data_IF_192641478241
#
_entry.id   IF_192641478241
#
_cell.length_a   1.000
_cell.length_b   1.000
_cell.length_c   1.000
_cell.angle_alpha   90.00
_cell.angle_beta   90.00
_cell.angle_gamma   90.00
#
_symmetry.space_group_name_H-M   'P 1'
#
loop_
_entity.id
_entity.type
_entity.pdbx_description
1 polymer ?
#
# COMPACT_ATOMS: atom_id res chain seq x y z
N UNK A 1 -21.55 13.66 10.80
CA UNK A 1 -21.17 14.32 12.08
C UNK A 1 -19.60 14.87 11.92
N UNK A 2 -19.34 16.04 11.67
CA UNK A 2 -18.12 16.56 11.81
C UNK A 2 -17.20 16.03 12.99
N UNK A 3 -16.19 15.55 12.77
CA UNK A 3 -15.05 14.66 13.73
C UNK A 3 -13.75 16.20 13.88
N UNK A 4 -13.44 16.27 14.79
CA UNK A 4 -12.55 17.17 15.15
C UNK A 4 -11.05 16.09 15.28
N UNK A 5 -9.68 16.80 15.24
CA UNK A 5 -8.76 15.99 14.91
C UNK A 5 -7.49 16.74 15.03
N UNK A 6 -6.42 16.98 15.62
CA UNK A 6 -5.46 17.39 16.10
C UNK A 6 -4.81 17.95 14.17
N UNK A 7 -4.84 16.59 13.69
CA UNK A 7 -4.06 16.22 12.29
C UNK A 7 -4.89 15.06 11.73
N UNK A 8 -4.72 16.50 10.32
CA UNK A 8 -5.44 15.34 9.26
C UNK A 8 -4.42 15.13 8.20
N UNK A 9 -4.31 13.84 7.83
CA UNK A 9 -3.90 13.75 6.48
C UNK A 9 -4.06 12.79 5.35
N UNK A 10 -4.04 13.69 4.11
CA UNK A 10 -4.29 13.09 3.28
C UNK A 10 -3.74 12.36 2.24
N UNK A 11 -3.65 11.03 2.32
CA UNK A 11 -2.90 10.18 1.36
C UNK A 11 -2.17 8.84 2.29
N UNK A 12 -2.67 7.60 2.29
CA UNK A 12 -1.52 6.65 2.82
C UNK A 12 -0.38 5.92 2.50
N UNK A 13 0.04 7.19 1.63
CA UNK A 13 1.63 6.01 1.06
C UNK A 13 2.15 6.61 1.93
N UNK A 14 3.98 6.19 1.79
CA UNK A 14 5.01 6.52 2.60
C UNK A 14 5.12 7.46 3.51
N UNK A 15 5.08 8.43 2.95
CA UNK A 15 4.72 9.77 3.62
C UNK A 15 3.53 9.92 4.60
N UNK A 16 2.52 9.60 3.99
CA UNK A 16 1.52 9.71 5.12
C UNK A 16 1.29 9.00 6.49
N UNK A 17 1.66 7.07 6.02
CA UNK A 17 1.47 6.78 7.10
C UNK A 17 2.85 6.76 8.05
N UNK A 18 3.88 7.32 8.06
CA UNK A 18 4.60 7.83 8.38
C UNK A 18 4.47 9.19 9.31
N UNK A 19 4.06 10.10 8.18
CA UNK A 19 3.56 11.06 9.52
C UNK A 19 2.16 10.76 10.63
N UNK A 20 1.67 9.69 10.01
CA UNK A 20 0.22 9.66 11.17
C UNK A 20 1.02 8.43 12.14
N UNK A 21 1.78 7.94 11.74
CA UNK A 21 2.72 7.73 13.50
C UNK A 21 3.14 8.21 13.90
N UNK A 22 4.39 8.92 13.43
CA UNK A 22 4.79 9.94 13.94
C UNK A 22 3.72 10.94 14.95
N UNK A 23 2.98 11.66 14.42
CA UNK A 23 2.05 12.27 15.06
C UNK A 23 1.03 11.58 16.32
N UNK A 24 0.96 10.40 15.99
CA UNK A 24 0.03 9.70 17.06
C UNK A 24 1.02 9.44 17.92
N UNK A 25 2.73 9.10 17.99
CA UNK A 25 3.31 8.68 18.85
C UNK A 25 3.31 10.01 19.83
N UNK A 26 3.07 11.22 19.05
CA UNK A 26 3.76 12.25 20.00
C UNK A 26 2.01 12.86 20.71
N UNK A 27 1.43 11.93 20.66
CA UNK A 27 0.22 12.04 21.67
C UNK A 27 -1.17 12.68 20.97
N UNK A 28 -0.91 13.31 19.54
CA UNK A 28 -2.05 14.06 18.95
C UNK A 28 -3.44 12.99 18.36
N UNK A 29 -4.37 13.56 18.04
CA UNK A 29 -5.28 13.12 17.85
C UNK A 29 -5.33 13.14 15.95
N UNK A 30 -4.82 11.68 15.40
CA UNK A 30 -4.86 11.64 13.82
C UNK A 30 -6.34 10.74 13.01
N UNK A 31 -6.47 11.77 12.19
CA UNK A 31 -6.98 11.14 10.82
C UNK A 31 -6.60 10.93 9.19
N UNK A 32 -6.27 9.99 8.86
CA UNK A 32 -5.53 9.67 7.28
C UNK A 32 -7.09 8.95 6.85
N UNK A 33 -6.99 9.92 5.38
CA UNK A 33 -7.92 9.81 4.83
C UNK A 33 -6.82 8.94 3.32
N UNK A 34 -7.62 8.03 2.93
CA UNK A 34 -7.21 7.14 1.90
C UNK A 34 -7.95 6.76 0.86
N UNK A 35 -7.95 6.65 -0.75
CA UNK A 35 -8.97 6.85 -1.29
C UNK A 35 -8.87 5.28 -2.40
N UNK A 36 -7.73 4.86 -2.28
CA UNK A 36 -7.54 3.65 -2.66
C UNK A 36 -7.02 2.23 -1.53
N UNK A 37 -5.40 2.09 -1.63
CA UNK A 37 -5.02 0.91 -0.77
C UNK A 37 -3.99 1.44 -0.10
N UNK A 38 -3.99 1.34 1.09
CA UNK A 38 -2.88 1.87 2.29
C UNK A 38 -1.82 1.04 1.78
N UNK A 39 -0.64 2.49 1.61
CA UNK A 39 0.67 2.11 1.21
C UNK A 39 1.02 2.73 -0.19
N UNK A 40 -0.15 3.60 -0.51
CA UNK A 40 0.11 3.95 -1.54
C UNK A 40 0.43 3.16 -2.85
N UNK A 41 1.73 4.51 -4.01
CA UNK A 41 2.20 3.49 -5.23
C UNK A 41 3.18 2.52 -4.34
N UNK A 42 4.46 3.00 -3.66
CA UNK A 42 5.64 2.23 -3.10
C UNK A 42 5.20 0.77 -2.51
N UNK A 43 4.02 0.41 -1.96
CA UNK A 43 3.71 -0.57 -1.16
C UNK A 43 3.30 -1.66 -2.24
N UNK A 44 2.02 -1.20 -2.98
CA UNK A 44 0.96 -1.49 -3.62
C UNK A 44 1.66 -1.74 -5.17
N UNK A 45 2.44 -1.12 -5.51
CA UNK A 45 2.60 -1.19 -7.08
C UNK A 45 3.92 -0.76 -7.64
N UNK A 46 5.13 -0.07 -6.55
CA UNK A 46 6.09 0.02 -6.91
C UNK A 46 7.21 -0.75 -5.80
N UNK A 47 7.92 -0.09 -4.73
CA UNK A 47 8.94 -0.01 -3.85
C UNK A 47 9.44 -1.62 -3.56
N UNK A 48 7.69 -2.17 -2.85
CA UNK A 48 7.96 -3.87 -2.64
C UNK A 48 7.89 -4.67 -3.48
N UNK A 49 7.19 -4.81 -4.22
CA UNK A 49 6.83 -5.64 -5.19
C UNK A 49 8.51 -5.33 -6.33
N UNK A 50 8.83 -4.47 -6.16
CA UNK A 50 9.96 -4.25 -7.31
C UNK A 50 10.85 -5.28 -6.49
N UNK A 51 11.18 -5.10 -4.71
CA UNK A 51 12.19 -5.55 -4.35
C UNK A 51 11.93 -6.48 -4.21
N UNK A 52 10.94 -7.52 -3.71
CA UNK A 52 10.67 -8.39 -3.98
C UNK A 52 10.63 -9.70 -5.09
N UNK A 53 10.52 -8.99 -6.42
CA UNK A 53 11.11 -9.78 -7.89
C UNK A 53 12.79 -9.21 -8.03
N UNK A 54 13.09 -8.48 -7.71
CA UNK A 54 14.63 -8.49 -7.58
C UNK A 54 15.62 -9.24 -6.31
N UNK A 55 14.52 -9.59 -5.29
CA UNK A 55 15.29 -10.21 -4.20
C UNK A 55 15.55 -12.00 -5.25
N UNK A 56 14.11 -11.81 -5.14
CA UNK A 56 13.97 -13.45 -5.97
C UNK A 56 14.71 -13.54 -7.14
N UNK A 57 15.09 -12.34 -7.94
CA UNK A 57 16.08 -12.66 -9.19
C UNK A 57 17.95 -12.98 -8.64
N UNK A 58 18.06 -11.93 -7.87
CA UNK A 58 19.38 -12.11 -6.86
C UNK A 58 19.43 -13.69 -6.77
N UNK A 59 18.92 -14.12 -5.95
CA UNK A 59 18.76 -15.39 -5.52
C UNK A 59 19.11 -16.58 -6.33
N UNK A 60 17.94 -16.37 -7.50
CA UNK A 60 18.13 -17.17 -8.90
C UNK A 60 19.53 -16.78 -9.22
N UNK A 61 19.81 -15.93 -9.32
CA UNK A 61 21.57 -15.53 -9.98
C UNK A 61 22.66 -15.97 -9.02
N UNK A 62 22.76 -15.65 -8.26
CA UNK A 62 23.50 -16.52 -6.89
C UNK A 62 23.80 -18.25 -6.91
N UNK A 63 22.80 -18.60 -7.12
CA UNK A 63 22.64 -19.96 -7.20
C UNK A 63 23.09 -20.69 -8.75
N UNK A 64 22.95 -19.67 -9.69
CA UNK A 64 23.49 -19.76 -10.33
C UNK A 64 25.12 -20.01 -11.07
N UNK A 65 25.77 -19.40 -9.66
CA UNK A 65 27.29 -18.86 -9.57
C UNK A 65 27.70 -19.56 -8.66
N UNK A 66 26.92 -20.00 -7.62
CA UNK A 66 27.53 -20.62 -6.50
C UNK A 66 28.47 -21.65 -6.46
N UNK A 67 29.31 -21.68 -7.54
CA UNK A 67 30.55 -22.76 -7.78
C UNK A 67 31.59 -21.82 -6.75
N UNK A 68 31.44 -20.80 -7.36
CA UNK A 68 32.33 -20.06 -6.76
C UNK A 68 32.61 -19.63 -5.20
N UNK A 69 31.78 -20.03 -4.39
CA UNK A 69 31.76 -20.09 -2.94
C UNK A 69 31.69 -21.76 -2.36
N UNK A 70 32.05 -22.93 -3.29
CA UNK A 70 32.38 -24.05 -2.72
C UNK A 70 30.77 -24.89 -2.91
N UNK A 71 29.98 -23.67 -3.10
CA UNK A 71 28.61 -24.69 -3.02
C UNK A 71 28.26 -24.95 -4.23
N UNK A 72 28.08 -26.06 -4.65
CA UNK A 72 27.24 -27.11 -6.15
C UNK A 72 25.71 -27.32 -6.36
N UNK A 73 25.22 -27.06 -7.19
CA UNK A 73 23.88 -27.39 -7.38
C UNK A 73 23.63 -28.41 -8.46
N UNK A 74 22.98 -29.17 -8.32
CA UNK A 74 22.74 -30.35 -9.88
C UNK A 74 21.41 -29.74 -10.87
N UNK A 75 20.83 -29.12 -10.15
CA UNK A 75 19.45 -28.65 -10.77
C UNK A 75 19.09 -26.87 -10.15
N UNK A 76 18.97 -26.21 -11.40
CA UNK A 76 18.26 -24.85 -10.99
C UNK A 76 17.02 -24.74 -11.81
N UNK A 77 15.76 -24.94 -10.89
CA UNK A 77 14.60 -24.55 -11.76
C UNK A 77 13.85 -22.86 -11.26
N UNK A 78 13.60 -22.58 -12.77
CA UNK A 78 13.05 -20.92 -12.37
C UNK A 78 11.23 -21.14 -12.95
N UNK A 79 10.37 -20.57 -11.51
CA UNK A 79 9.10 -20.59 -11.77
C UNK A 79 8.75 -19.76 -11.43
N UNK A 80 7.62 -18.64 -12.32
CA UNK A 80 7.15 -17.35 -12.24
C UNK A 80 6.12 -17.20 -11.67
N UNK A 81 5.56 -18.70 -11.95
CA UNK A 81 3.91 -18.26 -10.61
C UNK A 81 4.45 -18.13 -9.63
N UNK A 82 5.69 -19.34 -8.34
CA UNK A 82 5.50 -19.22 -7.21
C UNK A 82 6.42 -18.02 -7.17
N UNK A 83 7.03 -17.18 -8.46
CA UNK A 83 7.50 -15.63 -7.81
C UNK A 83 6.68 -14.58 -7.82
N UNK A 84 5.51 -14.22 -8.75
CA UNK A 84 4.58 -13.64 -8.35
C UNK A 84 3.40 -13.84 -7.07
N UNK A 85 3.22 -15.22 -6.61
CA UNK A 85 3.03 -14.98 -5.82
C UNK A 85 3.81 -14.73 -4.29
N UNK A 86 4.97 -14.88 -4.19
CA UNK A 86 5.74 -14.32 -3.30
C UNK A 86 5.72 -12.91 -3.08
N UNK A 87 5.82 -12.26 -4.62
CA UNK A 87 6.15 -10.82 -4.38
C UNK A 87 4.21 -10.33 -4.04
N UNK A 88 3.49 -11.36 -3.92
CA UNK A 88 1.94 -10.63 -3.85
C UNK A 88 1.84 -11.14 -2.13
N UNK A 89 2.29 -12.01 -1.80
CA UNK A 89 2.49 -12.11 -0.27
C UNK A 89 3.51 -11.27 0.54
N UNK A 90 4.69 -10.61 -0.16
CA UNK A 90 5.16 -9.29 0.20
C UNK A 90 4.74 -8.23 0.83
N UNK A 91 4.21 -8.09 -0.63
CA UNK A 91 3.31 -6.83 -0.46
C UNK A 91 1.70 -6.76 0.85
N UNK A 92 1.21 -8.15 0.48
CA UNK A 92 0.47 -8.25 2.00
C UNK A 92 0.91 -8.09 2.96
N UNK A 93 2.02 -8.42 3.21
CA UNK A 93 2.04 -8.44 4.54
C UNK A 93 2.95 -7.15 5.28
N UNK A 94 3.32 -6.76 4.16
CA UNK A 94 3.59 -5.04 4.48
C UNK A 94 2.51 -4.20 4.45
N UNK A 95 1.37 -4.35 3.89
CA UNK A 95 0.28 -3.42 3.89
C UNK A 95 0.24 -4.01 5.67
N UNK A 96 -0.44 -5.00 5.98
CA UNK A 96 -1.12 -5.72 7.25
C UNK A 96 -0.05 -4.89 8.29
N UNK A 97 0.92 -5.03 7.89
CA UNK A 97 2.05 -4.17 9.03
C UNK A 97 1.57 -2.70 9.47
N UNK A 98 1.56 -2.30 8.45
CA UNK A 98 0.75 -0.53 8.59
C UNK A 98 -0.69 -0.76 8.91
N UNK A 99 -1.40 -1.57 8.54
CA UNK A 99 -2.44 -1.35 9.29
C UNK A 99 -2.75 -1.67 10.66
N UNK A 100 -2.05 -2.97 11.32
CA UNK A 100 -1.57 -3.21 12.19
C UNK A 100 -0.87 -1.94 13.46
N UNK A 101 -0.10 -1.10 12.93
CA UNK A 101 0.94 -0.31 13.45
C UNK A 101 -0.44 0.58 13.32
N UNK A 102 -1.61 1.62 12.71
CA UNK A 102 -2.56 2.39 12.91
C UNK A 102 -3.51 1.97 13.76
N UNK A 103 -3.97 0.72 14.22
CA UNK A 103 -4.88 -0.05 15.05
C UNK A 103 -3.86 0.50 16.55
N UNK A 104 -2.96 0.12 16.73
CA UNK A 104 -1.78 0.21 17.87
C UNK A 104 -1.72 1.58 18.23
N UNK A 105 -1.89 2.65 17.38
CA UNK A 105 -1.77 3.92 17.95
C UNK A 105 -2.90 4.74 17.38
N UNK A 106 -3.79 4.19 17.84
CA UNK A 106 -5.43 4.97 17.48
C UNK A 106 -5.42 5.78 16.45
N UNK A 107 -4.92 5.63 15.46
CA UNK A 107 -4.84 6.40 14.00
C UNK A 107 -6.36 6.21 13.44
N UNK A 108 -7.45 7.19 13.41
CA UNK A 108 -8.87 6.75 12.72
C UNK A 108 -8.15 6.97 10.99
N UNK A 109 -8.73 5.81 10.62
CA UNK A 109 -8.50 5.53 9.23
C UNK A 109 -9.88 5.48 8.12
N UNK A 110 -9.92 6.92 7.12
CA UNK A 110 -11.02 7.33 6.83
C UNK A 110 -10.90 7.17 4.87
N UNK A 111 -11.88 5.90 4.65
CA UNK A 111 -11.65 5.52 3.32
C UNK A 111 -12.79 6.45 2.30
N UNK A 112 -11.84 7.19 1.53
CA UNK A 112 -12.68 8.11 0.66
C UNK A 112 -11.31 9.19 -0.21
N UNK A 113 -12.40 10.16 -0.99
CA UNK A 113 -11.64 11.48 -1.68
C UNK A 113 -11.59 12.53 -0.84
N UNK A 114 -10.52 13.03 -0.37
CA UNK A 114 -10.38 14.41 0.39
C UNK A 114 -10.31 15.67 -0.53
N UNK A 115 -11.09 16.57 -0.33
CA UNK A 115 -10.70 17.72 -0.47
C UNK A 115 -10.66 18.78 0.77
N UNK A 116 -9.82 19.62 0.56
CA UNK A 116 -9.58 20.30 1.46
C UNK A 116 -10.38 21.85 1.09
N UNK A 117 -11.15 22.64 2.37
CA UNK A 117 -11.50 23.89 2.12
C UNK A 117 -11.05 24.59 2.61
N UNK A 118 -11.39 26.22 2.10
CA UNK A 118 -10.46 27.63 2.49
C UNK A 118 -10.84 27.47 4.16
N UNK A 119 -11.75 26.88 5.10
CA UNK A 119 -12.22 27.25 6.29
C UNK A 119 -11.35 26.02 7.25
N UNK A 120 -9.80 25.75 6.67
CA UNK A 120 -9.50 24.21 6.63
C UNK A 120 -10.32 22.96 7.70
N UNK A 121 -11.21 22.91 7.37
CA UNK A 121 -12.07 21.81 7.10
C UNK A 121 -11.17 20.62 5.57
N UNK A 122 -11.46 19.23 6.15
CA UNK A 122 -11.05 18.56 4.93
C UNK A 122 -12.76 17.53 4.73
N UNK A 123 -13.03 17.90 3.44
CA UNK A 123 -14.77 17.06 3.44
C UNK A 123 -13.60 15.49 2.47
N UNK A 124 -14.72 15.02 2.95
CA UNK A 124 -14.31 13.36 2.42
C UNK A 124 -15.82 12.55 1.89
N UNK A 125 -15.18 12.10 0.38
CA UNK A 125 -16.48 11.68 -0.71
C UNK A 125 -15.73 10.46 -0.33
N UNK A 126 -17.13 9.45 0.26
CA UNK A 126 -16.49 7.68 0.10
C UNK A 126 -17.42 7.43 -1.45
N UNK A 127 -16.01 6.62 -1.41
CA UNK A 127 -16.33 6.08 -3.27
C UNK A 127 -17.24 4.76 -3.02
N UNK A 128 -17.65 4.12 -2.48
CA UNK A 128 -19.20 3.65 -2.13
C UNK A 128 -20.03 3.97 -2.79
N UNK A 129 -20.67 5.40 -3.07
CA UNK A 129 -21.61 5.49 -3.68
C UNK A 129 -21.10 5.84 -5.54
N UNK A 130 -19.72 5.80 -5.89
CA UNK A 130 -19.63 5.38 -6.84
C UNK A 130 -19.96 4.39 -7.95
N UNK A 131 -19.70 3.52 -7.42
CA UNK A 131 -19.33 2.15 -8.25
C UNK A 131 -21.11 1.53 -8.57
N UNK A 132 -21.76 2.11 -8.28
CA UNK A 132 -23.01 1.89 -9.09
C UNK A 132 -23.72 2.61 -9.82
N UNK A 133 -22.90 3.77 -10.17
CA UNK A 133 -23.47 4.52 -11.46
C UNK A 133 -22.65 4.88 -12.51
N UNK A 134 -21.11 4.24 -12.50
CA UNK A 134 -20.13 4.37 -13.83
C UNK A 134 -20.28 3.45 -14.38
N UNK A 135 -20.45 1.83 -13.80
CA UNK A 135 -20.42 0.69 -14.82
C UNK A 135 -21.24 0.50 -15.72
N UNK A 136 -22.37 1.88 -15.71
CA UNK A 136 -23.29 1.54 -16.65
C UNK A 136 -23.17 2.19 -18.01
N UNK A 137 -22.09 3.28 -17.72
CA UNK A 137 -22.14 4.20 -19.31
C UNK A 137 -20.79 4.03 -19.70
N UNK A 138 -19.84 2.88 -19.16
CA UNK A 138 -18.10 2.22 -19.86
C UNK A 138 -18.50 1.30 -21.14
N UNK A 139 -19.48 0.76 -20.71
CA UNK A 139 -19.85 -1.03 -21.86
C UNK A 139 -20.61 -0.53 -23.29
N UNK A 140 -20.43 0.81 -24.16
CA UNK A 140 -20.78 0.31 -24.99
C UNK A 140 -19.79 -0.41 -25.67
N UNK A 141 -19.69 -1.31 -26.38
CA UNK A 141 -18.28 -1.62 -27.41
C UNK A 141 -19.06 -1.65 -28.78
N UNK A 142 -18.95 -0.94 -29.33
CA UNK A 142 -18.95 -0.27 -30.57
C UNK A 142 -19.47 1.14 -30.49
N UNK A 143 -18.65 2.43 -30.92
CA UNK A 143 -19.27 2.80 -32.38
C UNK A 143 -17.57 3.22 -32.59
#
# INVERSE_FOLDING_TARGET
MARNYDVVIIGAGPGGYTAAFKAAQFGLSVALIEAKKIGGTCVNRGCIPTKALLHASDMFHMMQNCDAFGVSTDFIAFDFGKMQKYKKQAVAKYREGIEAGFERLDVDIIHGTAKLRRDRTVEVRSEERRVGKECRSRWSPYH
#
